data_IF_341786227054
#
_entry.id   IF_341786227054
#
_cell.length_a   1.000
_cell.length_b   1.000
_cell.length_c   1.000
_cell.angle_alpha   90.00
_cell.angle_beta   90.00
_cell.angle_gamma   90.00
#
_symmetry.space_group_name_H-M   'P 1'
#
loop_
_entity.id
_entity.type
_entity.pdbx_description
1 polymer ?
#
# COMPACT_ATOMS: atom_id res chain seq x y z
N UNK A 1 77.04 49.36 -21.72
CA UNK A 1 75.41 49.56 -22.32
C UNK A 1 74.54 49.10 -22.16
N UNK A 2 73.69 49.74 -20.89
CA UNK A 2 72.69 49.05 -20.02
C UNK A 2 71.23 49.32 -20.41
N UNK A 3 70.37 48.74 -21.29
CA UNK A 3 68.99 49.01 -21.94
C UNK A 3 68.20 49.12 -20.62
N UNK A 4 67.55 49.88 -20.41
CA UNK A 4 66.59 49.82 -19.19
C UNK A 4 65.15 49.50 -19.67
N UNK A 5 64.16 48.75 -19.24
CA UNK A 5 63.34 47.76 -19.42
C UNK A 5 61.83 49.42 -19.41
N UNK A 6 61.54 49.18 -20.73
CA UNK A 6 60.23 50.22 -20.78
C UNK A 6 59.22 49.52 -20.17
N UNK A 7 58.65 49.66 -19.32
CA UNK A 7 57.46 49.58 -18.21
C UNK A 7 56.69 49.89 -19.31
N UNK A 8 55.62 49.71 -19.80
CA UNK A 8 54.20 49.52 -20.54
C UNK A 8 53.15 50.02 -18.88
N UNK A 9 52.51 51.13 -19.34
CA UNK A 9 51.80 51.72 -18.27
C UNK A 9 50.02 50.52 -18.07
N UNK A 10 50.48 50.39 -17.09
CA UNK A 10 49.15 49.29 -16.87
C UNK A 10 47.86 50.09 -16.69
N UNK A 11 46.66 50.27 -17.57
CA UNK A 11 45.77 50.60 -16.97
C UNK A 11 45.00 50.41 -16.27
N UNK A 12 44.75 51.55 -15.15
CA UNK A 12 43.95 51.71 -14.43
C UNK A 12 42.83 51.39 -14.52
N UNK A 13 42.02 50.66 -14.27
CA UNK A 13 40.87 49.79 -14.84
C UNK A 13 40.06 50.50 -13.62
N UNK A 14 39.69 52.09 -13.54
CA UNK A 14 38.15 52.83 -12.50
C UNK A 14 37.44 51.67 -12.51
N UNK A 15 37.33 50.71 -11.77
CA UNK A 15 35.63 50.48 -11.44
C UNK A 15 35.17 51.63 -11.54
N UNK A 16 34.17 51.95 -12.12
CA UNK A 16 32.93 53.27 -12.08
C UNK A 16 32.34 52.98 -10.26
N UNK A 17 32.65 53.72 -9.47
CA UNK A 17 31.07 52.84 -8.83
C UNK A 17 29.87 53.51 -8.97
N UNK A 18 29.50 52.37 -9.40
CA UNK A 18 27.77 52.14 -9.76
C UNK A 18 26.93 53.80 -8.84
N UNK A 19 26.58 54.71 -10.16
CA UNK A 19 25.78 55.06 -9.46
C UNK A 19 24.57 54.87 -8.33
N UNK A 20 24.22 55.68 -7.78
CA UNK A 20 23.25 55.14 -6.12
C UNK A 20 21.99 54.51 -7.12
N UNK A 21 21.74 54.97 -8.02
CA UNK A 21 20.48 54.70 -8.45
C UNK A 21 20.24 53.72 -9.33
N UNK A 22 21.66 53.30 -10.14
CA UNK A 22 21.81 51.67 -10.88
C UNK A 22 21.68 50.98 -10.07
N UNK A 23 22.52 51.17 -8.75
CA UNK A 23 22.37 49.85 -7.42
C UNK A 23 20.98 49.51 -6.43
N UNK A 24 20.57 50.79 -6.56
CA UNK A 24 19.07 50.54 -6.20
C UNK A 24 18.14 49.51 -7.23
N UNK A 25 18.26 50.41 -8.57
CA UNK A 25 17.53 49.34 -9.28
C UNK A 25 17.96 47.73 -10.09
N UNK A 26 19.53 47.48 -9.58
CA UNK A 26 20.06 46.31 -9.55
C UNK A 26 19.61 45.40 -8.28
N UNK A 27 19.52 45.79 -6.59
CA UNK A 27 19.21 45.23 -5.91
C UNK A 27 17.65 45.24 -5.49
N UNK A 28 16.52 45.92 -6.32
CA UNK A 28 15.19 45.47 -6.56
C UNK A 28 15.22 44.70 -7.30
N UNK A 29 15.85 44.51 -8.80
CA UNK A 29 15.56 43.12 -9.52
C UNK A 29 16.58 42.28 -8.91
N UNK A 30 17.31 41.96 -8.29
CA UNK A 30 17.84 40.97 -7.05
C UNK A 30 17.00 40.63 -6.17
N UNK A 31 16.01 41.50 -5.79
CA UNK A 31 15.10 40.97 -4.47
C UNK A 31 13.79 40.45 -5.40
N UNK A 32 13.34 40.82 -6.54
CA UNK A 32 12.81 40.38 -6.84
C UNK A 32 12.62 39.30 -7.60
N UNK A 33 14.01 38.37 -8.29
CA UNK A 33 13.99 37.25 -8.66
C UNK A 33 14.49 36.53 -7.80
N UNK A 34 14.92 36.93 -6.49
CA UNK A 34 14.84 36.19 -5.22
C UNK A 34 13.55 35.87 -4.09
N UNK A 35 12.72 36.96 -4.44
CA UNK A 35 11.14 36.38 -3.93
C UNK A 35 10.31 35.66 -5.25
N UNK A 36 10.84 35.15 -6.13
CA UNK A 36 10.27 34.41 -7.11
C UNK A 36 10.92 33.14 -6.81
N UNK A 37 12.28 32.90 -6.58
CA UNK A 37 12.82 31.42 -6.09
C UNK A 37 12.25 31.40 -4.94
N UNK A 38 12.30 31.64 -3.75
CA UNK A 38 11.64 31.68 -3.14
C UNK A 38 9.81 31.06 -2.70
N UNK A 39 9.10 31.74 -3.69
CA UNK A 39 7.68 31.33 -3.82
C UNK A 39 8.10 30.12 -4.54
N UNK A 40 8.98 29.67 -5.33
CA UNK A 40 8.90 28.64 -6.11
C UNK A 40 9.60 27.37 -5.39
N UNK A 41 10.47 27.36 -4.33
CA UNK A 41 10.69 26.84 -3.12
C UNK A 41 10.24 26.04 -2.50
N UNK A 42 8.64 27.10 -2.11
CA UNK A 42 7.76 26.99 -1.08
C UNK A 42 6.79 26.06 -1.83
N UNK A 43 6.00 26.64 -3.01
CA UNK A 43 5.69 26.02 -4.22
C UNK A 43 5.94 24.34 -4.16
N UNK A 44 7.58 24.21 -4.20
CA UNK A 44 7.87 23.04 -4.93
C UNK A 44 7.76 21.85 -3.53
N UNK A 45 8.18 22.71 -2.48
CA UNK A 45 8.58 22.07 -0.74
C UNK A 45 6.56 21.30 -0.24
N UNK A 46 5.66 22.45 -1.12
CA UNK A 46 4.09 22.29 -0.46
C UNK A 46 4.05 21.26 -0.83
N UNK A 47 4.07 20.90 -2.69
CA UNK A 47 3.50 20.22 -2.99
C UNK A 47 4.26 18.71 -2.84
N UNK A 48 5.48 18.81 -2.07
CA UNK A 48 6.19 17.19 -1.54
C UNK A 48 5.80 16.78 -0.57
N UNK A 49 4.70 18.04 0.53
CA UNK A 49 4.68 17.82 1.71
C UNK A 49 3.12 17.35 1.49
N UNK A 50 2.28 17.88 0.25
CA UNK A 50 1.07 16.99 0.06
C UNK A 50 0.74 15.54 -0.43
N UNK A 51 2.34 15.53 -1.00
CA UNK A 51 2.26 14.29 -1.81
C UNK A 51 2.83 13.35 -0.55
N UNK A 52 3.54 13.69 0.61
CA UNK A 52 3.68 13.16 1.75
C UNK A 52 3.06 12.86 2.54
N UNK A 53 1.91 13.81 3.02
CA UNK A 53 0.32 13.12 3.61
C UNK A 53 -0.35 13.01 3.31
N UNK A 54 -0.31 12.64 1.39
CA UNK A 54 -1.64 11.22 0.92
C UNK A 54 -0.56 10.36 1.16
N UNK A 55 1.00 10.25 1.25
CA UNK A 55 1.46 8.72 1.19
C UNK A 55 1.68 8.16 2.39
N UNK A 56 1.55 9.00 3.52
CA UNK A 56 1.79 8.35 5.61
C UNK A 56 0.57 7.95 5.73
N UNK A 57 0.95 6.28 5.07
CA UNK A 57 -0.51 5.61 6.56
C UNK A 57 0.34 5.46 7.83
N UNK A 58 -0.71 5.30 8.41
CA UNK A 58 -0.41 5.47 9.98
C UNK A 58 -0.33 3.38 9.85
N UNK A 59 0.64 2.90 10.52
CA UNK A 59 0.49 1.53 10.50
C UNK A 59 0.06 1.23 11.72
N UNK A 60 -1.15 0.85 12.26
CA UNK A 60 -1.04 0.38 13.50
C UNK A 60 -0.47 -1.56 13.97
N UNK A 61 0.98 -0.84 14.47
CA UNK A 61 1.59 -2.68 15.03
C UNK A 61 1.28 -2.92 15.53
N UNK A 62 -0.18 -4.32 15.02
CA UNK A 62 -0.18 -5.97 16.20
C UNK A 62 0.76 -5.79 17.17
N UNK A 63 0.57 -6.03 18.23
CA UNK A 63 1.66 -7.04 18.70
C UNK A 63 2.48 -8.02 18.64
N UNK A 64 3.77 -7.80 18.31
CA UNK A 64 5.07 -8.90 18.19
C UNK A 64 5.33 -8.95 16.89
N UNK A 65 4.74 -7.70 16.01
CA UNK A 65 5.46 -7.62 15.04
C UNK A 65 6.29 -6.18 14.97
N UNK A 66 7.40 -6.34 14.09
CA UNK A 66 8.05 -5.13 14.60
C UNK A 66 7.44 -4.18 13.25
N UNK A 67 7.89 -2.75 13.15
CA UNK A 67 7.22 -2.01 12.41
C UNK A 67 7.34 -1.90 10.96
N UNK A 68 8.53 -1.96 10.99
CA UNK A 68 9.48 -2.49 9.47
C UNK A 68 9.01 -3.71 8.65
N UNK A 69 8.34 -4.51 9.63
CA UNK A 69 7.59 -5.76 8.91
C UNK A 69 6.23 -5.39 8.35
N UNK A 70 5.97 -4.36 9.24
CA UNK A 70 3.87 -3.81 8.54
C UNK A 70 4.23 -2.68 7.70
N UNK A 71 5.31 -3.05 6.52
CA UNK A 71 5.47 -1.97 5.75
C UNK A 71 4.09 -2.08 4.38
N UNK A 72 3.61 -1.55 3.92
CA UNK A 72 2.85 -0.94 2.45
C UNK A 72 3.20 -0.17 2.13
N UNK A 73 4.15 -0.33 1.20
CA UNK A 73 5.12 0.99 0.21
C UNK A 73 4.74 1.35 -1.69
N UNK A 74 3.52 2.09 -1.33
CA UNK A 74 3.67 2.43 -2.98
C UNK A 74 2.23 1.19 -3.16
N UNK A 75 2.82 0.63 -3.92
CA UNK A 75 1.70 -0.66 -4.63
C UNK A 75 2.55 -1.90 -4.03
N UNK A 76 2.89 -2.02 -3.07
CA UNK A 76 3.07 -3.21 -2.98
C UNK A 76 3.36 -3.92 -1.32
N UNK A 77 3.41 -4.41 -0.83
CA UNK A 77 3.31 -5.24 1.03
C UNK A 77 4.29 -6.24 0.89
N UNK A 78 4.80 -6.08 2.32
CA UNK A 78 5.41 -7.23 2.83
C UNK A 78 4.74 -8.55 3.38
N UNK A 79 5.98 -9.63 3.04
CA UNK A 79 5.27 -10.80 3.24
C UNK A 79 4.73 -10.80 4.74
N UNK A 80 5.02 -10.64 5.62
CA UNK A 80 4.52 -10.25 6.85
C UNK A 80 3.49 -9.85 6.94
N UNK A 81 3.11 -8.41 6.28
CA UNK A 81 1.82 -8.14 7.00
C UNK A 81 0.74 -8.99 5.95
N UNK A 82 1.32 -9.55 4.64
CA UNK A 82 0.37 -10.42 4.29
C UNK A 82 0.28 -11.77 4.80
N UNK A 83 1.08 -12.15 5.99
CA UNK A 83 0.97 -13.17 6.81
C UNK A 83 -0.63 -12.35 7.75
N UNK A 84 -0.32 -11.70 7.87
CA UNK A 84 -1.19 -11.05 9.14
C UNK A 84 -2.59 -10.89 8.81
N UNK A 85 -2.76 -10.15 7.67
CA UNK A 85 -4.04 -10.06 6.61
C UNK A 85 -4.80 -11.64 5.94
N UNK A 86 -3.70 -11.98 5.92
CA UNK A 86 -4.04 -13.60 5.42
C UNK A 86 -4.71 -14.00 6.62
N UNK A 87 -4.21 -14.36 7.74
CA UNK A 87 -4.59 -14.95 8.73
C UNK A 87 -5.96 -14.28 9.00
N UNK A 88 -6.39 -12.77 9.36
CA UNK A 88 -7.61 -12.14 9.19
C UNK A 88 -8.46 -12.70 8.34
N UNK A 89 -8.39 -12.69 6.88
CA UNK A 89 -8.71 -13.34 6.01
C UNK A 89 -9.28 -14.83 6.07
N UNK A 90 -8.57 -15.94 6.26
CA UNK A 90 -8.86 -17.32 6.71
C UNK A 90 -9.74 -17.02 8.06
N UNK A 91 -9.32 -16.24 8.83
CA UNK A 91 -10.84 -16.59 10.04
C UNK A 91 -12.22 -16.25 9.54
N UNK A 92 -11.82 -15.01 9.00
CA UNK A 92 -13.61 -14.26 8.63
C UNK A 92 -14.36 -15.39 7.19
N UNK A 93 -13.11 -15.74 6.38
CA UNK A 93 -14.17 -16.36 5.75
C UNK A 93 -14.13 -18.25 5.71
N UNK A 94 -12.96 -18.52 6.71
CA UNK A 94 -12.73 -20.16 6.77
C UNK A 94 -13.27 -20.48 8.13
N UNK A 95 -13.36 -19.78 9.48
CA UNK A 95 -13.85 -19.84 10.34
C UNK A 95 -15.31 -19.24 10.88
N UNK A 96 -16.21 -20.07 10.42
CA UNK A 96 -17.33 -19.80 10.35
C UNK A 96 -18.29 -20.76 10.61
N UNK A 97 -19.44 -20.09 11.68
CA UNK A 97 -20.66 -20.88 12.19
C UNK A 97 -22.38 -20.22 11.43
N UNK A 98 -23.02 -20.56 11.81
CA UNK A 98 -24.51 -20.42 11.50
C UNK A 98 -24.50 -18.82 12.28
N UNK A 99 -24.01 -18.57 13.26
CA UNK A 99 -23.74 -16.93 13.76
C UNK A 99 -23.25 -16.07 13.78
N UNK A 100 -22.22 -16.86 13.37
CA UNK A 100 -21.09 -15.68 12.79
C UNK A 100 -21.48 -15.33 11.44
N UNK A 101 -21.68 -16.51 10.63
CA UNK A 101 -21.44 -15.94 9.40
C UNK A 101 -21.78 -14.31 8.40
N UNK A 102 -22.99 -14.31 8.46
CA UNK A 102 -23.07 -13.02 8.24
C UNK A 102 -22.53 -11.93 8.79
N UNK A 103 -21.91 -11.51 10.07
CA UNK A 103 -21.01 -10.45 10.33
C UNK A 103 -19.72 -10.75 9.47
N UNK A 104 -18.77 -12.20 9.79
CA UNK A 104 -18.09 -12.61 9.38
C UNK A 104 -17.59 -12.05 7.54
N UNK A 105 -18.61 -12.09 7.12
CA UNK A 105 -19.16 -11.83 5.60
C UNK A 105 -19.02 -10.59 5.37
N UNK A 106 -19.83 -9.60 6.14
CA UNK A 106 -20.02 -8.56 5.91
C UNK A 106 -18.27 -7.27 6.24
N UNK A 107 -17.94 -8.03 7.14
CA UNK A 107 -16.59 -7.72 7.01
C UNK A 107 -15.64 -7.51 6.27
N UNK A 108 -15.56 -9.13 5.74
CA UNK A 108 -14.93 -9.29 4.26
C UNK A 108 -14.95 -8.28 3.30
N UNK A 109 -16.87 -8.08 3.08
CA UNK A 109 -17.25 -6.80 1.96
C UNK A 109 -16.42 -5.54 2.32
N UNK A 110 -16.33 -5.69 3.16
CA UNK A 110 -15.64 -3.96 3.56
C UNK A 110 -14.26 -4.28 3.10
N UNK A 111 -13.55 -4.85 2.98
CA UNK A 111 -12.13 -5.11 2.10
C UNK A 111 -12.06 -5.66 0.84
N UNK A 112 -13.21 -5.38 -0.09
CA UNK A 112 -13.39 -5.79 -1.61
C UNK A 112 -13.52 -4.52 -2.02
N UNK A 113 -12.91 -4.66 -3.36
CA UNK A 113 -12.47 -3.78 -4.22
C UNK A 113 -13.38 -3.11 -5.17
N UNK A 114 -13.86 -1.60 -5.09
CA UNK A 114 -15.23 -1.40 -5.46
C UNK A 114 -15.83 -1.84 -6.48
N UNK A 115 -15.04 -2.80 -7.71
CA UNK A 115 -15.89 -3.40 -9.01
C UNK A 115 -16.45 -4.66 -8.78
N UNK A 116 -15.74 -5.69 -7.63
CA UNK A 116 -15.74 -6.73 -6.95
C UNK A 116 -16.82 -6.95 -6.18
N UNK A 117 -17.21 -6.05 -5.48
CA UNK A 117 -18.06 -6.04 -4.60
C UNK A 117 -19.30 -6.82 -4.58
N UNK A 118 -20.21 -6.71 -5.87
CA UNK A 118 -21.03 -7.52 -6.05
C UNK A 118 -21.25 -9.23 -6.63
N UNK A 119 -19.81 -9.25 -7.14
CA UNK A 119 -19.53 -10.41 -7.18
C UNK A 119 -19.19 -11.52 -6.05
N UNK A 120 -18.06 -10.71 -4.92
CA UNK A 120 -17.93 -11.69 -4.18
C UNK A 120 -19.02 -11.53 -2.89
N UNK A 121 -20.28 -10.45 -2.87
CA UNK A 121 -21.31 -10.76 -2.23
C UNK A 121 -21.94 -12.12 -2.83
N UNK A 122 -22.40 -11.82 -4.34
CA UNK A 122 -22.98 -13.52 -4.70
C UNK A 122 -22.18 -14.37 -3.87
N UNK A 123 -20.78 -14.59 -4.18
CA UNK A 123 -19.94 -15.86 -3.81
C UNK A 123 -20.18 -15.80 -1.99
N UNK A 124 -20.24 -15.37 -1.18
CA UNK A 124 -20.28 -15.13 -0.11
C UNK A 124 -21.93 -15.32 0.59
N UNK A 125 -22.63 -15.07 -0.06
CA UNK A 125 -23.74 -15.18 0.08
C UNK A 125 -24.65 -16.70 -0.45
N UNK A 126 -23.95 -17.15 -1.20
CA UNK A 126 -24.18 -18.59 -1.54
C UNK A 126 -23.22 -19.24 -0.79
N UNK A 127 -22.30 -19.37 -0.52
CA UNK A 127 -21.49 -20.03 0.86
C UNK A 127 -21.95 -19.98 2.18
N UNK A 128 -22.81 -18.41 2.03
CA UNK A 128 -23.25 -18.26 3.76
C UNK A 128 -24.61 -19.09 4.12
N UNK A 129 -25.27 -19.60 2.89
CA UNK A 129 -26.76 -20.44 2.99
C UNK A 129 -26.55 -21.94 3.99
N UNK A 130 -24.77 -22.44 3.09
CA UNK A 130 -24.65 -23.59 3.51
C UNK A 130 -24.47 -23.72 4.98
N UNK A 131 -24.39 -22.90 5.57
CA UNK A 131 -23.93 -22.40 7.09
C UNK A 131 -25.12 -21.91 8.04
N UNK A 132 -25.94 -21.46 7.27
CA UNK A 132 -27.73 -21.13 7.68
C UNK A 132 -28.54 -21.78 7.46
N UNK A 133 -28.48 -23.09 6.67
CA UNK A 133 -29.29 -24.11 6.74
C UNK A 133 -29.11 -25.29 7.30
N UNK A 134 -28.00 -25.50 8.52
CA UNK A 134 -27.33 -26.29 9.39
C UNK A 134 -27.02 -25.29 10.55
N UNK A 135 -28.19 -25.75 11.78
CA UNK A 135 -27.85 -25.46 13.16
C UNK A 135 -26.57 -26.00 13.96
N UNK A 136 -25.89 -27.04 12.87
CA UNK A 136 -24.82 -27.80 14.10
C UNK A 136 -23.38 -27.86 13.14
N UNK A 137 -23.28 -27.07 12.04
CA UNK A 137 -22.23 -26.98 11.07
C UNK A 137 -21.14 -25.49 11.36
N UNK A 138 -20.07 -25.50 11.87
CA UNK A 138 -19.13 -25.12 12.21
C UNK A 138 -17.78 -25.86 11.35
N UNK A 139 -17.27 -24.28 10.64
CA UNK A 139 -15.90 -24.65 10.29
C UNK A 139 -14.68 -24.09 10.98
N UNK A 140 -14.13 -24.16 10.76
CA UNK A 140 -12.69 -23.21 11.17
C UNK A 140 -11.65 -23.93 10.48
N UNK A 141 -10.54 -22.66 9.74
CA UNK A 141 -9.33 -22.85 9.24
C UNK A 141 -8.79 -22.20 9.69
N UNK A 142 -7.27 -22.83 9.67
CA UNK A 142 -5.98 -22.08 10.23
C UNK A 142 -4.74 -21.96 9.51
N UNK A 143 -4.13 -20.98 9.71
CA UNK A 143 -3.30 -21.26 8.07
C UNK A 143 -2.12 -22.09 8.80
N UNK A 144 -1.99 -22.78 7.75
CA UNK A 144 -0.42 -23.64 8.43
C UNK A 144 0.70 -23.13 8.63
N UNK A 145 1.34 -22.91 9.54
CA UNK A 145 2.43 -22.35 10.31
C UNK A 145 3.40 -23.00 9.55
N UNK A 146 4.11 -23.92 8.59
CA UNK A 146 5.32 -24.45 8.12
C UNK A 146 5.05 -24.57 6.55
N UNK A 147 3.71 -24.05 6.08
CA UNK A 147 3.81 -23.93 4.40
C UNK A 147 4.64 -22.81 3.37
N UNK A 148 5.02 -22.97 2.05
CA UNK A 148 5.93 -22.22 1.70
C UNK A 148 4.73 -20.68 1.06
N UNK A 149 4.86 -19.28 1.40
CA UNK A 149 4.06 -18.43 1.20
C UNK A 149 4.59 -17.61 -0.18
N UNK A 150 3.82 -17.60 -1.13
CA UNK A 150 4.19 -17.26 -2.58
C UNK A 150 3.44 -15.75 -2.96
N UNK A 151 4.05 -14.83 -3.42
CA UNK A 151 2.79 -13.91 -3.52
C UNK A 151 3.38 -13.61 -5.31
N UNK A 152 2.48 -13.79 -6.18
CA UNK A 152 2.65 -13.41 -7.78
C UNK A 152 1.89 -12.12 -8.02
N UNK A 153 2.99 -11.58 -8.80
CA UNK A 153 2.81 -10.40 -9.79
C UNK A 153 1.88 -10.41 -10.60
N UNK A 154 0.92 -9.80 -11.05
CA UNK A 154 0.20 -9.88 -12.14
C UNK A 154 -0.28 -11.69 -12.83
N UNK A 155 -0.67 -12.58 -11.92
CA UNK A 155 -1.13 -13.58 -12.31
C UNK A 155 -1.63 -13.74 -13.82
N UNK A 156 -1.16 -14.49 -14.74
CA UNK A 156 -1.81 -14.55 -16.08
C UNK A 156 -3.21 -15.15 -16.19
N UNK A 157 -3.48 -16.16 -15.23
CA UNK A 157 -4.87 -17.06 -14.69
C UNK A 157 -5.82 -16.53 -13.50
N UNK A 158 -5.86 -15.26 -14.26
CA UNK A 158 -7.30 -14.20 -13.70
C UNK A 158 -8.66 -14.57 -14.20
N UNK A 159 -9.34 -14.72 -14.01
CA UNK A 159 -10.88 -15.28 -14.86
C UNK A 159 -11.83 -14.40 -14.25
N UNK A 160 -11.69 -12.82 -13.61
CA UNK A 160 -12.52 -12.27 -13.58
C UNK A 160 -12.05 -10.71 -13.64
N UNK A 161 -12.86 -9.73 -14.08
CA UNK A 161 -12.42 -8.25 -15.03
C UNK A 161 -12.39 -7.63 -13.34
N UNK A 162 -11.63 -6.41 -13.40
CA UNK A 162 -11.57 -5.41 -12.86
C UNK A 162 -10.59 -4.61 -13.02
N UNK A 163 -10.69 -3.11 -12.66
CA UNK A 163 -9.69 -1.95 -12.91
C UNK A 163 -8.65 -1.76 -12.24
N UNK A 164 -8.51 -2.78 -11.53
CA UNK A 164 -6.92 -2.35 -10.23
C UNK A 164 -6.05 -2.97 -11.43
N UNK A 165 -4.97 -1.80 -11.44
CA UNK A 165 -3.73 -2.20 -11.80
C UNK A 165 -3.04 -2.65 -11.64
N UNK A 166 -2.58 -3.12 -10.60
CA UNK A 166 -1.70 -4.07 -10.14
C UNK A 166 -2.64 -5.01 -9.28
N UNK A 167 -2.47 -6.38 -9.79
CA UNK A 167 -2.73 -7.64 -9.16
C UNK A 167 -1.63 -8.17 -8.81
N UNK A 168 -2.27 -8.77 -7.39
CA UNK A 168 -0.86 -9.75 -6.76
C UNK A 168 -1.85 -10.71 -6.22
N UNK A 169 -1.58 -12.10 -6.43
CA UNK A 169 -1.58 -13.55 -5.84
C UNK A 169 -1.11 -14.10 -4.49
N UNK A 170 -1.55 -13.98 -3.72
CA UNK A 170 -1.21 -14.50 -2.17
C UNK A 170 -1.80 -16.20 -2.22
N UNK A 171 -0.46 -17.11 -2.44
CA UNK A 171 -0.75 -18.56 -2.07
C UNK A 171 -0.55 -19.26 -0.55
N UNK A 172 -1.45 -20.17 -0.22
CA UNK A 172 -0.67 -20.76 1.17
C UNK A 172 -1.64 -22.01 1.60
N UNK A 173 -0.88 -22.51 2.54
CA UNK A 173 -1.42 -23.72 3.25
C UNK A 173 -2.85 -23.59 4.36
N UNK A 174 -3.72 -24.02 3.98
CA UNK A 174 -4.76 -23.79 5.56
C UNK A 174 -5.17 -25.78 5.63
N UNK A 175 -5.44 -25.95 7.56
CA UNK A 175 -6.04 -26.60 7.69
C UNK A 175 -7.24 -26.50 8.14
N UNK A 176 -8.28 -27.10 7.52
CA UNK A 176 -9.74 -26.86 8.10
C UNK A 176 -10.07 -28.02 8.76
N UNK A 177 -11.08 -27.85 9.86
CA UNK A 177 -11.32 -28.46 11.02
C UNK A 177 -13.37 -28.21 10.62
N UNK A 178 -14.01 -28.88 10.23
CA UNK A 178 -15.36 -28.90 10.44
C UNK A 178 -15.85 -29.71 11.57
N UNK A 179 -17.00 -29.58 12.04
CA UNK A 179 -17.67 -29.63 13.21
C UNK A 179 -18.98 -30.03 12.55
N UNK A 180 -19.73 -30.78 12.76
CA UNK A 180 -20.95 -30.90 12.38
C UNK A 180 -21.63 -32.06 13.75
N UNK A 181 -22.55 -31.23 14.74
CA UNK A 181 -23.32 -31.82 15.66
C UNK A 181 -22.08 -31.88 16.50
N UNK A 182 -21.78 -33.32 17.47
CA UNK A 182 -20.74 -33.38 18.33
C UNK A 182 -19.75 -34.20 17.82
N UNK A 183 -19.79 -34.13 16.07
CA UNK A 183 -18.47 -35.01 15.84
C UNK A 183 -17.95 -34.07 15.07
N UNK A 184 -16.28 -33.61 15.46
CA UNK A 184 -15.06 -33.24 14.54
C UNK A 184 -14.52 -34.07 13.48
N UNK A 185 -14.71 -33.42 12.25
CA UNK A 185 -14.12 -34.30 10.75
C UNK A 185 -13.01 -34.46 11.52
N UNK A 186 -11.89 -35.41 10.90
CA UNK A 186 -10.56 -35.13 10.70
C UNK A 186 -9.65 -33.60 10.34
N UNK A 187 -9.19 -33.20 10.51
CA UNK A 187 -8.20 -31.36 9.98
C UNK A 187 -7.86 -32.42 8.29
N UNK A 188 -8.50 -31.49 7.55
CA UNK A 188 -8.16 -31.38 5.70
C UNK A 188 -6.82 -30.43 5.76
N UNK A 189 -5.63 -30.51 5.33
CA UNK A 189 -5.07 -29.75 4.85
C UNK A 189 -5.49 -29.16 3.50
N UNK A 190 -5.54 -27.93 3.34
CA UNK A 190 -6.24 -27.21 1.50
C UNK A 190 -5.17 -26.09 0.92
N UNK A 191 -5.10 -25.77 0.27
CA UNK A 191 -4.57 -24.31 -0.79
C UNK A 191 -5.44 -23.68 -1.09
N UNK A 192 -5.33 -22.53 -0.52
CA UNK A 192 -6.03 -21.66 -0.33
C UNK A 192 -5.13 -20.44 -1.04
N UNK A 193 -5.72 -19.59 -2.11
CA UNK A 193 -5.27 -18.07 -2.48
C UNK A 193 -6.44 -16.99 -2.22
N UNK A 194 -5.82 -15.78 -1.78
CA UNK A 194 -6.34 -14.38 -1.88
C UNK A 194 -5.95 -13.94 -3.26
N UNK A 195 -6.43 -13.31 -3.84
CA UNK A 195 -6.08 -12.42 -5.40
C UNK A 195 -6.43 -11.22 -4.49
N UNK A 196 -5.29 -9.87 -4.84
CA UNK A 196 -5.70 -8.75 -4.02
C UNK A 196 -4.75 -7.48 -4.76
N UNK A 197 -4.98 -6.28 -4.54
CA UNK A 197 -4.30 -4.93 -5.16
C UNK A 197 -4.44 -4.45 -3.77
N UNK A 198 -3.20 -3.23 -3.74
CA UNK A 198 -2.81 -2.02 -3.59
C UNK A 198 -2.93 -0.91 -4.04
N UNK A 199 -3.76 -0.26 -3.49
CA UNK A 199 -4.51 1.07 -4.04
C UNK A 199 -4.19 1.97 -2.70
N UNK A 200 -3.44 3.35 -2.82
CA UNK A 200 -3.45 4.51 -2.01
C UNK A 200 -3.15 3.64 -0.79
N UNK A 201 -2.08 3.09 -0.55
CA UNK A 201 -1.84 2.54 0.85
C UNK A 201 -2.55 1.40 1.45
N UNK A 202 -3.64 1.09 0.73
CA UNK A 202 -4.72 0.09 1.21
C UNK A 202 -4.44 -0.98 0.63
N UNK A 203 -4.46 -2.20 1.42
CA UNK A 203 -5.02 -3.38 0.82
C UNK A 203 -6.62 -3.51 0.42
N UNK A 204 -6.71 -4.51 -0.35
CA UNK A 204 -7.72 -4.46 -1.49
C UNK A 204 -8.44 -5.92 -1.97
N UNK A 205 -9.13 -6.78 -1.34
CA UNK A 205 -9.23 -8.21 -1.87
C UNK A 205 -10.41 -8.05 -3.46
N UNK A 206 -9.74 -8.52 -4.27
CA UNK A 206 -10.23 -9.01 -5.31
C UNK A 206 -11.14 -10.23 -5.67
N UNK A 207 -10.61 -11.33 -4.80
CA UNK A 207 -10.92 -13.12 -4.64
C UNK A 207 -10.46 -13.53 -3.64
N UNK A 208 -11.17 -14.59 -3.17
CA UNK A 208 -10.90 -15.33 -2.58
C UNK A 208 -11.31 -17.33 -2.85
N UNK A 209 -9.90 -17.73 -3.08
CA UNK A 209 -10.57 -19.14 -3.42
C UNK A 209 -9.61 -20.30 -2.67
#
# INVERSE_FOLDING_TARGET
MFKRPTTKPVKKDTSEALNNFQRSTAENKFIRVMLIITVMLNAFTYHKADQLEKRQTTVIVPYGAKSSEMLITGESASTSYMRQIGRLIVSDYGSVSKSSVDQKYADLLSLVWPDRIEAMRIKLNERAKYFKQFNSVTQSLELSPDQPMAIVTNPAEINYKTDAKSKYRYSFGVEQRKIIGETARPVETMKMRIDYTIADGRFWLLDIE
#
